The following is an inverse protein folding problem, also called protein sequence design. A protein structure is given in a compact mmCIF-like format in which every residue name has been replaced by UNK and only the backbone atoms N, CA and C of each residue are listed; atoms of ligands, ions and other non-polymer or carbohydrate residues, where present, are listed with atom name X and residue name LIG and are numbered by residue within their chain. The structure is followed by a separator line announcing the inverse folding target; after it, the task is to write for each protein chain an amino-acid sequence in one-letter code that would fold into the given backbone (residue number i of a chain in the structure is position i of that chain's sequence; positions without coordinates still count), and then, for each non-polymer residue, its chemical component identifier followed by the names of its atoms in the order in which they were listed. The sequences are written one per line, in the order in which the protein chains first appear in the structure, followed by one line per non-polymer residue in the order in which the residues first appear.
data_IF_832959785628
#
_entry.id   IF_832959785628
#
_cell.length_a   1.000
_cell.length_b   1.000
_cell.length_c   1.000
_cell.angle_alpha   90.00
_cell.angle_beta   90.00
_cell.angle_gamma   90.00
#
_symmetry.space_group_name_H-M   'P 1'
#
loop_
_entity.id
_entity.type
_entity.pdbx_description
1 polymer ?
#
# COMPACT_ATOMS: atom_id res chain seq x y z
N UNK A 1 32.15 8.19 -25.48
CA UNK A 1 31.17 6.82 -26.25
C UNK A 1 32.05 6.41 -27.62
N UNK A 2 32.57 5.00 -27.47
CA UNK A 2 33.29 4.75 -28.43
C UNK A 2 32.21 4.53 -29.94
N UNK A 3 32.91 4.79 -31.05
CA UNK A 3 32.70 5.61 -32.19
C UNK A 3 32.03 3.74 -32.99
N UNK A 4 31.23 3.54 -33.60
CA UNK A 4 30.75 2.12 -34.36
C UNK A 4 30.36 2.58 -35.29
N UNK A 5 31.18 2.95 -36.56
CA UNK A 5 31.12 3.26 -37.51
C UNK A 5 30.55 2.41 -38.70
N UNK A 6 30.61 0.86 -38.17
CA UNK A 6 29.88 0.09 -38.92
C UNK A 6 28.54 0.38 -39.78
N UNK A 7 28.15 0.04 -40.54
CA UNK A 7 26.92 -0.57 -40.86
C UNK A 7 26.45 -1.94 -40.75
N UNK A 8 25.67 -2.33 -39.30
CA UNK A 8 25.23 -3.14 -38.82
C UNK A 8 23.53 -3.48 -39.62
N UNK A 9 23.66 -5.26 -39.98
CA UNK A 9 22.52 -5.80 -40.53
C UNK A 9 22.10 -6.65 -39.24
N UNK A 10 20.47 -6.38 -39.35
CA UNK A 10 20.11 -7.24 -38.20
C UNK A 10 20.82 -8.95 -37.91
N UNK A 11 21.19 -8.76 -36.54
CA UNK A 11 22.04 -10.24 -36.13
C UNK A 11 23.20 -9.83 -35.89
N UNK A 12 23.81 -8.94 -36.73
CA UNK A 12 25.47 -8.37 -36.39
C UNK A 12 25.55 -7.24 -35.25
N UNK A 13 27.26 -8.03 -35.10
CA UNK A 13 27.40 -6.81 -33.68
C UNK A 13 28.81 -6.08 -34.51
N UNK A 14 29.12 -5.06 -33.51
CA UNK A 14 30.49 -4.11 -33.60
C UNK A 14 30.54 -3.83 -32.42
N UNK A 15 32.04 -3.93 -31.95
CA UNK A 15 32.32 -3.81 -30.26
C UNK A 15 33.58 -3.73 -30.42
N UNK A 16 33.96 -2.61 -29.42
CA UNK A 16 35.26 -2.20 -28.55
C UNK A 16 35.70 -2.55 -27.08
N UNK A 17 36.91 -3.41 -27.01
CA UNK A 17 37.11 -3.66 -26.08
C UNK A 17 38.41 -2.79 -25.07
N UNK A 18 38.39 -2.23 -24.07
CA UNK A 18 39.24 -1.83 -23.17
C UNK A 18 39.82 -3.22 -22.19
N UNK A 19 40.83 -3.42 -21.10
CA UNK A 19 41.34 -4.33 -20.36
C UNK A 19 40.18 -4.75 -19.58
N UNK A 20 39.19 -4.04 -18.89
CA UNK A 20 38.24 -4.03 -18.32
C UNK A 20 36.73 -3.70 -18.68
N UNK A 21 36.57 -3.44 -20.01
CA UNK A 21 35.28 -2.60 -20.57
C UNK A 21 35.15 -3.25 -22.14
N UNK A 22 33.83 -3.37 -21.64
CA UNK A 22 33.42 -4.11 -23.29
C UNK A 22 31.99 -3.53 -23.36
N UNK A 23 32.35 -2.33 -24.58
CA UNK A 23 31.08 -1.77 -25.45
C UNK A 23 30.82 -2.64 -26.34
N UNK A 24 29.46 -2.83 -26.44
CA UNK A 24 29.28 -3.35 -28.37
C UNK A 24 27.69 -3.12 -28.54
N UNK A 25 28.00 -2.89 -29.79
CA UNK A 25 26.37 -2.36 -30.74
C UNK A 25 25.87 -3.70 -31.29
N UNK A 26 24.80 -3.98 -30.69
CA UNK A 26 24.11 -5.29 -31.40
C UNK A 26 23.20 -4.80 -32.19
N UNK A 27 22.68 -4.92 -33.64
CA UNK A 27 21.71 -4.90 -33.89
C UNK A 27 20.49 -5.69 -34.36
N UNK A 28 19.29 -5.40 -33.84
CA UNK A 28 17.97 -6.57 -33.59
C UNK A 28 16.92 -5.99 -34.59
N UNK A 29 15.77 -5.30 -34.05
CA UNK A 29 14.63 -4.45 -35.45
C UNK A 29 15.60 -3.08 -34.62
N UNK A 30 16.34 -2.58 -33.68
CA UNK A 30 17.17 -1.40 -33.39
C UNK A 30 17.92 -1.75 -32.71
N UNK A 31 18.95 -0.48 -32.73
CA UNK A 31 20.41 -0.58 -32.51
C UNK A 31 20.43 -0.73 -30.77
N UNK A 32 20.81 -1.92 -30.46
CA UNK A 32 21.42 -1.95 -28.86
C UNK A 32 22.55 -1.61 -28.80
N UNK A 33 23.17 -0.84 -28.01
CA UNK A 33 24.31 -0.32 -27.53
C UNK A 33 24.49 -0.48 -25.54
N UNK A 34 25.46 -1.90 -25.27
CA UNK A 34 25.72 -2.36 -24.11
C UNK A 34 27.08 -1.97 -23.68
N UNK A 35 27.35 -1.93 -22.40
CA UNK A 35 28.41 -1.72 -21.63
C UNK A 35 28.75 -2.40 -20.99
N UNK A 36 29.60 -3.38 -20.56
CA UNK A 36 29.86 -4.32 -19.54
C UNK A 36 31.31 -4.08 -19.04
N UNK A 37 31.58 -4.78 -17.93
CA UNK A 37 33.06 -5.14 -17.49
C UNK A 37 33.15 -6.69 -17.20
N UNK A 38 32.26 -7.08 -17.42
CA UNK A 38 32.01 -8.84 -16.65
C UNK A 38 32.12 -9.63 -17.96
N UNK A 39 31.30 -9.29 -19.22
CA UNK A 39 31.14 -10.04 -20.07
C UNK A 39 31.98 -10.09 -21.12
N UNK A 40 32.40 -11.19 -21.99
CA UNK A 40 33.27 -11.90 -22.89
C UNK A 40 32.60 -11.18 -24.21
N UNK A 41 32.61 -10.69 -25.23
CA UNK A 41 32.43 -10.73 -26.82
C UNK A 41 31.96 -12.24 -27.07
N UNK A 42 30.83 -12.70 -26.62
CA UNK A 42 30.04 -14.11 -27.06
C UNK A 42 29.02 -13.89 -27.36
N UNK A 43 28.43 -14.45 -28.74
CA UNK A 43 27.05 -14.42 -29.07
C UNK A 43 26.54 -15.97 -28.78
N UNK A 44 25.31 -16.05 -28.17
CA UNK A 44 24.61 -17.31 -27.48
C UNK A 44 23.55 -17.75 -28.40
N UNK A 45 23.02 -18.53 -28.89
CA UNK A 45 22.21 -19.32 -29.20
C UNK A 45 21.43 -19.80 -28.22
N UNK A 46 20.23 -19.34 -28.13
CA UNK A 46 18.96 -19.71 -27.19
C UNK A 46 18.37 -21.03 -28.35
N UNK A 47 17.68 -21.65 -27.02
CA UNK A 47 16.75 -22.39 -27.46
C UNK A 47 15.01 -22.42 -28.32
N UNK A 48 15.32 -21.21 -28.33
CA UNK A 48 13.92 -20.21 -29.00
C UNK A 48 13.84 -20.05 -30.28
N UNK A 49 12.83 -20.61 -30.81
CA UNK A 49 12.79 -20.59 -32.43
C UNK A 49 12.06 -18.79 -32.47
N UNK A 50 13.07 -18.01 -33.41
CA UNK A 50 12.22 -17.05 -34.09
C UNK A 50 11.10 -17.37 -35.22
N UNK A 51 9.82 -17.30 -35.10
CA UNK A 51 8.46 -17.79 -35.70
C UNK A 51 8.01 -17.64 -36.88
N UNK A 52 9.50 -16.02 -37.69
CA UNK A 52 9.12 -15.65 -38.87
C UNK A 52 10.76 -16.31 -39.63
N UNK A 53 11.73 -16.46 -39.19
CA UNK A 53 12.73 -17.49 -39.58
C UNK A 53 13.05 -18.77 -39.77
N UNK A 54 12.18 -19.19 -38.79
CA UNK A 54 12.54 -20.54 -38.22
C UNK A 54 13.74 -21.09 -37.52
N UNK A 55 14.66 -20.24 -37.15
CA UNK A 55 16.00 -20.39 -37.10
C UNK A 55 15.92 -19.83 -35.44
N UNK A 56 16.87 -20.47 -34.46
CA UNK A 56 17.27 -20.10 -33.33
C UNK A 56 17.86 -18.89 -33.04
N UNK A 57 17.14 -18.24 -32.11
CA UNK A 57 17.45 -16.95 -32.00
C UNK A 57 18.88 -16.53 -31.48
N UNK A 58 19.86 -15.87 -32.29
CA UNK A 58 20.96 -15.55 -31.66
C UNK A 58 21.25 -13.90 -30.71
N UNK A 59 21.87 -14.08 -29.67
CA UNK A 59 21.93 -12.68 -29.13
C UNK A 59 23.26 -12.31 -28.47
N UNK A 60 23.73 -11.42 -28.30
CA UNK A 60 25.03 -11.33 -27.36
C UNK A 60 25.18 -11.62 -26.41
N UNK A 61 25.64 -12.45 -25.49
CA UNK A 61 25.92 -12.66 -24.05
C UNK A 61 25.46 -11.57 -22.86
N UNK A 62 25.80 -10.45 -22.98
CA UNK A 62 25.68 -9.40 -22.43
C UNK A 62 24.32 -9.04 -22.40
N UNK A 63 23.65 -9.14 -23.41
CA UNK A 63 22.20 -8.53 -23.40
C UNK A 63 21.27 -9.77 -23.05
N UNK A 64 21.52 -11.04 -23.10
CA UNK A 64 20.64 -12.11 -22.23
C UNK A 64 20.69 -11.84 -20.98
N UNK A 65 22.01 -11.82 -20.43
CA UNK A 65 21.96 -11.48 -18.98
C UNK A 65 21.75 -10.63 -18.39
N UNK A 66 21.83 -9.12 -18.93
CA UNK A 66 20.58 -7.79 -18.88
C UNK A 66 19.24 -8.16 -19.00
N UNK A 67 18.85 -9.09 -19.77
CA UNK A 67 17.61 -8.89 -19.79
C UNK A 67 17.09 -10.09 -18.82
N UNK A 68 17.74 -10.91 -18.65
CA UNK A 68 17.58 -12.06 -16.99
C UNK A 68 17.58 -11.09 -15.71
N UNK A 69 18.44 -10.19 -15.64
CA UNK A 69 18.45 -9.44 -14.51
C UNK A 69 17.30 -8.32 -14.32
N UNK A 70 17.51 -7.49 -15.17
CA UNK A 70 16.78 -6.01 -15.59
C UNK A 70 15.40 -6.08 -14.88
N UNK A 71 14.20 -6.92 -14.76
CA UNK A 71 13.15 -6.86 -14.34
C UNK A 71 13.53 -6.96 -13.49
N UNK A 72 13.82 -7.01 -12.25
CA UNK A 72 14.31 -6.96 -10.70
C UNK A 72 13.83 -6.41 -9.95
N UNK A 73 13.72 -5.00 -10.42
CA UNK A 73 13.42 -3.43 -9.97
C UNK A 73 11.74 -3.45 -10.49
N UNK A 74 11.69 -3.88 -11.60
CA UNK A 74 10.07 -3.72 -11.83
C UNK A 74 9.11 -4.74 -11.22
N UNK A 75 9.87 -5.85 -11.64
CA UNK A 75 9.33 -6.80 -10.59
C UNK A 75 8.51 -6.61 -8.85
N UNK A 76 9.62 -6.03 -8.04
CA UNK A 76 9.62 -5.52 -7.19
C UNK A 76 8.03 -4.54 -7.03
N UNK A 77 8.51 -3.40 -7.93
CA UNK A 77 7.44 -2.25 -7.98
C UNK A 77 5.54 -2.56 -8.64
N UNK A 78 5.70 -3.97 -9.59
CA UNK A 78 4.64 -4.55 -9.40
C UNK A 78 4.08 -5.18 -8.40
N UNK A 79 4.87 -5.89 -7.82
CA UNK A 79 4.24 -6.53 -6.17
C UNK A 79 4.18 -5.40 -5.34
N UNK A 80 4.59 -4.25 -4.99
CA UNK A 80 4.24 -3.11 -4.48
C UNK A 80 3.07 -2.33 -4.43
N UNK A 81 2.80 -2.44 -6.01
CA UNK A 81 1.69 -1.87 -6.37
C UNK A 81 0.24 -2.24 -6.24
N UNK A 82 0.67 -3.96 -6.02
CA UNK A 82 -1.12 -4.39 -5.88
C UNK A 82 -1.28 -4.26 -3.93
N UNK A 83 -0.39 -4.26 -3.14
CA UNK A 83 -0.92 -3.90 -1.96
C UNK A 83 -0.41 -1.95 -1.20
N UNK A 84 -0.35 -1.43 -2.61
CA UNK A 84 0.10 0.26 -1.73
C UNK A 84 -0.64 0.69 -0.52
N UNK A 85 0.38 0.70 0.28
CA UNK A 85 -0.66 1.74 1.53
C UNK A 85 -0.47 3.18 1.58
N UNK A 86 -0.05 3.63 0.37
CA UNK A 86 0.18 5.27 0.20
C UNK A 86 -1.04 5.69 -0.22
N UNK A 87 -1.63 6.69 0.61
CA UNK A 87 -3.16 7.11 0.60
C UNK A 87 -2.81 8.81 -0.15
N UNK A 88 -3.58 9.41 -1.05
CA UNK A 88 -3.99 11.21 -1.66
C UNK A 88 -3.29 11.66 -0.34
N UNK A 89 -1.95 12.29 -0.17
CA UNK A 89 -1.82 13.04 1.22
C UNK A 89 -0.90 14.55 0.35
N UNK A 90 -1.46 15.97 1.24
CA UNK A 90 -0.67 17.13 1.07
C UNK A 90 0.66 17.44 0.94
N UNK A 91 1.21 16.52 2.33
CA UNK A 91 2.86 16.50 2.25
C UNK A 91 3.55 15.24 1.89
N UNK A 92 4.68 15.57 1.08
CA UNK A 92 5.06 14.51 0.25
C UNK A 92 5.78 13.53 1.32
N UNK A 93 6.72 14.04 2.25
CA UNK A 93 7.39 13.19 3.15
C UNK A 93 6.36 12.27 3.85
N UNK A 94 5.07 12.32 3.68
CA UNK A 94 4.25 10.97 4.02
C UNK A 94 4.63 10.12 3.08
N UNK A 95 4.18 10.25 1.98
CA UNK A 95 4.53 9.25 1.21
C UNK A 95 5.67 8.42 0.75
N UNK A 96 7.07 9.21 0.98
CA UNK A 96 8.26 8.64 1.34
C UNK A 96 8.32 7.33 2.76
N UNK A 97 7.76 7.76 3.60
CA UNK A 97 7.14 7.15 4.59
C UNK A 97 6.37 5.89 4.96
N UNK A 98 5.45 6.09 4.24
CA UNK A 98 4.19 4.85 3.50
C UNK A 98 5.45 4.11 2.53
N UNK A 99 6.02 4.39 1.65
CA UNK A 99 6.53 3.60 0.75
C UNK A 99 7.76 2.66 1.20
N UNK A 100 8.33 3.50 2.56
CA UNK A 100 9.28 2.65 2.97
C UNK A 100 8.82 1.65 3.78
N UNK A 101 7.49 1.66 4.25
CA UNK A 101 7.18 0.31 5.49
C UNK A 101 6.91 -0.61 3.91
N UNK A 102 6.22 -0.16 2.59
CA UNK A 102 6.06 -1.17 2.08
C UNK A 102 6.85 -2.10 1.05
N UNK A 103 8.12 -1.51 1.32
CA UNK A 103 9.61 -1.79 0.88
C UNK A 103 10.23 -2.91 2.03
N UNK A 104 9.82 -2.53 3.61
CA UNK A 104 10.65 -3.14 4.66
C UNK A 104 9.42 -4.17 4.59
N UNK A 105 8.28 -4.04 3.89
CA UNK A 105 7.26 -5.91 4.41
C UNK A 105 7.73 -6.19 2.94
N UNK A 106 7.94 -5.67 1.55
CA UNK A 106 8.81 -6.91 0.48
C UNK A 106 9.41 -7.67 0.81
N UNK A 107 10.99 -6.66 1.94
CA UNK A 107 11.84 -7.23 2.36
C UNK A 107 11.58 -8.50 3.43
N UNK A 108 11.03 -8.38 4.38
CA UNK A 108 10.30 -9.20 5.31
C UNK A 108 9.96 -10.49 4.84
N UNK A 109 9.06 -10.68 3.46
CA UNK A 109 8.88 -11.64 2.72
C UNK A 109 9.47 -12.39 1.88
N UNK A 110 10.43 -11.36 1.40
CA UNK A 110 11.67 -12.60 0.79
C UNK A 110 12.26 -12.99 1.94
N UNK A 111 12.93 -12.53 3.14
CA UNK A 111 13.41 -13.75 4.08
C UNK A 111 12.44 -14.21 4.65
N UNK A 112 10.85 -14.33 4.82
CA UNK A 112 10.13 -15.49 5.09
C UNK A 112 10.18 -16.93 3.88
N UNK A 113 9.92 -16.27 2.86
CA UNK A 113 10.30 -17.15 1.67
C UNK A 113 11.09 -18.04 1.62
N UNK A 114 12.41 -17.56 1.96
CA UNK A 114 14.00 -17.93 2.12
C UNK A 114 13.57 -19.13 3.32
N UNK A 115 13.26 -18.79 4.40
CA UNK A 115 13.00 -19.91 5.36
C UNK A 115 11.77 -21.06 5.38
N UNK A 116 10.54 -20.65 5.05
CA UNK A 116 9.64 -21.61 5.08
C UNK A 116 9.82 -22.33 3.66
N UNK A 117 9.38 -23.29 3.55
CA UNK A 117 9.26 -24.51 2.32
C UNK A 117 8.02 -24.34 1.80
N UNK A 118 6.61 -23.58 2.88
CA UNK A 118 5.72 -23.10 1.68
C UNK A 118 5.50 -21.99 1.50
N UNK A 119 5.44 -21.88 0.04
CA UNK A 119 5.30 -20.40 -0.57
C UNK A 119 3.81 -19.93 -0.80
N UNK A 120 4.18 -18.29 0.20
CA UNK A 120 2.96 -17.99 0.43
C UNK A 120 2.98 -16.83 -0.45
N UNK A 121 1.78 -16.09 -1.18
CA UNK A 121 1.60 -15.13 -2.16
C UNK A 121 2.12 -13.48 -0.80
N UNK A 122 2.12 -13.01 -1.62
CA UNK A 122 2.44 -11.28 -0.74
C UNK A 122 1.62 -10.85 -0.04
N UNK A 123 0.64 -10.62 -0.59
CA UNK A 123 -0.74 -10.72 -0.33
C UNK A 123 -0.96 -11.56 1.04
N UNK A 124 -0.98 -12.47 0.79
CA UNK A 124 -1.42 -13.04 2.10
C UNK A 124 -0.74 -12.79 3.30
N UNK A 125 1.06 -13.01 2.68
CA UNK A 125 1.89 -12.37 3.89
C UNK A 125 1.20 -10.83 4.30
N UNK A 126 1.22 -9.87 3.63
CA UNK A 126 0.69 -9.30 4.33
C UNK A 126 -0.35 -8.87 5.08
N UNK A 127 -1.40 -9.68 4.25
CA UNK A 127 -2.50 -9.86 5.68
C UNK A 127 -2.82 -10.30 6.77
N UNK A 128 -1.64 -11.59 6.75
CA UNK A 128 -1.08 -11.58 8.00
C UNK A 128 -0.41 -11.22 9.04
N UNK A 129 0.33 -10.46 8.68
CA UNK A 129 1.00 -9.37 9.33
C UNK A 129 0.11 -8.20 9.78
N UNK A 130 -0.88 -8.19 9.09
CA UNK A 130 -1.77 -7.18 9.79
C UNK A 130 -2.55 -7.38 10.52
N UNK A 131 -3.15 -8.76 10.77
CA UNK A 131 -3.83 -9.22 11.60
C UNK A 131 -3.43 -9.62 12.88
N UNK A 132 -1.79 -9.79 12.66
CA UNK A 132 -0.80 -9.84 13.95
C UNK A 132 -0.57 -8.89 14.60
N UNK A 133 -0.83 -7.23 14.15
CA UNK A 133 -0.20 -5.95 14.55
C UNK A 133 -1.91 -5.69 15.04
N UNK A 134 -3.25 -6.08 14.82
CA UNK A 134 -4.09 -5.83 15.32
C UNK A 134 -4.75 -6.03 16.17
N UNK A 135 -3.98 -7.72 16.71
CA UNK A 135 -4.14 -8.24 17.51
C UNK A 135 -3.63 -7.72 18.82
N UNK A 136 -2.06 -7.73 18.45
CA UNK A 136 -1.04 -7.18 19.46
C UNK A 136 -1.47 -5.85 19.94
N UNK A 137 -1.63 -4.82 18.84
CA UNK A 137 -1.13 -3.18 19.74
C UNK A 137 -3.19 -2.89 18.69
N UNK A 138 -3.87 -3.20 18.49
CA UNK A 138 -5.42 -2.97 18.10
C UNK A 138 -5.74 -2.72 19.52
N UNK A 139 -5.90 -1.28 20.08
CA UNK A 139 -6.56 -0.89 20.73
C UNK A 139 -8.39 -1.11 20.05
N UNK A 140 -8.83 -2.03 21.08
CA UNK A 140 -10.66 -2.32 20.66
C UNK A 140 -10.95 -0.85 21.17
N UNK A 141 -11.05 0.43 20.43
CA UNK A 141 -11.81 1.44 20.69
C UNK A 141 -12.75 0.63 20.46
N UNK A 142 -14.09 0.21 21.26
CA UNK A 142 -15.07 0.41 21.38
C UNK A 142 -15.82 0.72 19.87
N UNK A 143 -15.80 0.44 19.41
CA UNK A 143 -16.59 0.85 17.48
C UNK A 143 -18.17 0.86 18.28
N UNK A 144 -18.11 1.75 18.92
CA UNK A 144 -19.57 2.33 19.30
C UNK A 144 -20.68 1.85 18.76
N UNK A 145 -21.27 0.41 19.04
CA UNK A 145 -22.37 0.29 18.01
C UNK A 145 -23.02 1.02 16.79
N UNK A 146 -21.85 0.48 15.61
CA UNK A 146 -22.68 0.48 14.50
C UNK A 146 -22.81 -1.15 14.41
N UNK A 147 -23.40 -2.06 15.06
CA UNK A 147 -24.54 -3.14 14.66
C UNK A 147 -25.82 -2.01 15.11
N UNK A 148 -26.08 -2.01 13.92
CA UNK A 148 -27.31 -1.49 13.04
C UNK A 148 -28.61 -1.63 13.83
N UNK A 149 -29.74 -0.81 14.83
CA UNK A 149 -30.39 -1.07 15.61
C UNK A 149 -29.91 -0.75 16.91
N UNK A 150 -29.20 -1.11 17.49
CA UNK A 150 -29.00 -0.89 18.84
C UNK A 150 -29.32 0.01 19.96
N UNK A 151 -29.09 1.09 18.69
CA UNK A 151 -29.40 2.10 19.96
C UNK A 151 -30.78 2.63 19.86
N UNK A 152 -31.71 1.61 18.79
CA UNK A 152 -33.02 1.95 18.56
C UNK A 152 -33.91 0.89 19.45
N UNK A 153 -33.26 -0.71 20.05
CA UNK A 153 -33.92 -1.50 20.23
C UNK A 153 -33.62 -1.47 21.74
N UNK A 154 -32.33 -1.40 22.31
CA UNK A 154 -31.95 -1.06 23.67
C UNK A 154 -32.41 -0.38 24.57
N UNK A 155 -32.37 -0.60 25.76
CA UNK A 155 -32.98 0.25 27.01
C UNK A 155 -32.16 1.17 27.54
N UNK A 156 -32.05 2.79 27.35
CA UNK A 156 -30.67 3.06 27.01
C UNK A 156 -31.11 4.02 28.57
N UNK A 157 -30.51 4.68 29.30
CA UNK A 157 -30.84 5.23 30.50
C UNK A 157 -29.97 6.59 30.56
N UNK A 158 -30.30 7.36 30.81
CA UNK A 158 -29.34 9.12 30.56
C UNK A 158 -28.46 9.30 32.55
N UNK A 159 -27.48 8.99 31.95
CA UNK A 159 -25.98 9.32 33.06
C UNK A 159 -25.67 10.29 33.35
N UNK A 160 -25.06 10.97 34.25
CA UNK A 160 -24.10 12.18 34.16
C UNK A 160 -22.50 12.30 33.87
N UNK A 161 -22.31 12.67 32.98
CA UNK A 161 -20.97 13.33 32.40
C UNK A 161 -20.20 12.80 33.54
N UNK A 162 -19.05 12.12 33.15
CA UNK A 162 -18.05 12.49 34.19
C UNK A 162 -17.51 13.37 34.62
N UNK A 163 -17.06 14.01 35.20
CA UNK A 163 -15.94 15.02 35.72
C UNK A 163 -14.44 14.71 35.00
N UNK A 164 -13.88 15.48 34.63
CA UNK A 164 -12.66 15.66 34.40
C UNK A 164 -11.56 15.59 35.45
N UNK A 165 -10.47 14.73 36.07
CA UNK A 165 -10.34 15.05 37.06
C UNK A 165 -9.02 16.24 36.92
N UNK A 166 -9.56 16.46 38.57
CA UNK A 166 -9.07 17.70 39.34
C UNK A 166 -9.55 19.14 38.62
N UNK A 167 -11.00 19.12 38.09
CA UNK A 167 -12.05 19.96 37.56
C UNK A 167 -13.04 19.90 38.78
N UNK A 168 -13.65 21.22 39.40
CA UNK A 168 -14.90 21.38 40.24
C UNK A 168 -16.20 21.24 39.05
N UNK A 169 -16.21 21.58 37.81
CA UNK A 169 -16.99 21.58 37.06
C UNK A 169 -17.41 20.99 36.65
N UNK A 170 -18.90 20.59 36.59
CA UNK A 170 -19.48 19.37 36.11
C UNK A 170 -19.06 19.01 34.37
N UNK A 171 -19.16 17.88 34.35
CA UNK A 171 -18.82 17.26 32.92
C UNK A 171 -20.31 17.62 32.25
N UNK A 172 -19.37 18.29 31.08
CA UNK A 172 -20.58 18.72 30.16
C UNK A 172 -20.06 17.64 28.42
N UNK A 173 -20.88 17.26 27.77
CA UNK A 173 -20.50 17.13 26.64
C UNK A 173 -21.85 17.92 25.41
N UNK A 174 -21.16 18.52 23.89
CA UNK A 174 -22.61 18.49 23.01
C UNK A 174 -23.20 17.32 23.03
N UNK A 175 -24.62 17.83 22.48
CA UNK A 175 -25.33 17.16 22.53
C UNK A 175 -25.48 16.61 20.68
N UNK A 176 -25.45 15.42 20.50
CA UNK A 176 -25.33 15.02 19.05
C UNK A 176 -26.58 15.26 18.07
N UNK A 177 -28.09 14.85 19.16
CA UNK A 177 -29.13 15.24 18.16
C UNK A 177 -29.29 16.94 17.60
N UNK A 178 -28.91 17.58 18.93
CA UNK A 178 -29.12 19.10 18.52
C UNK A 178 -28.08 20.03 17.64
N UNK A 179 -27.00 19.28 17.29
CA UNK A 179 -25.99 19.20 16.63
C UNK A 179 -26.02 18.59 14.83
N UNK A 180 -26.49 17.91 15.06
CA UNK A 180 -26.72 16.51 14.08
C UNK A 180 -27.78 17.15 13.46
N UNK A 181 -29.26 17.57 13.93
CA UNK A 181 -31.02 17.59 13.57
C UNK A 181 -30.44 17.99 11.74
N UNK A 182 -31.35 17.48 11.45
CA UNK A 182 -31.87 17.76 9.81
C UNK A 182 -33.35 19.14 9.39
N UNK A 183 -34.01 18.25 10.95
CA UNK A 183 -35.30 18.84 10.80
C UNK A 183 -35.37 20.43 11.17
N UNK A 184 -34.55 20.59 12.19
CA UNK A 184 -34.41 22.31 12.40
C UNK A 184 -32.64 22.73 12.14
N UNK A 185 -32.84 24.38 12.55
CA UNK A 185 -31.58 24.88 11.99
C UNK A 185 -30.19 24.29 13.28
N UNK A 186 -29.31 23.64 12.98
CA UNK A 186 -28.14 22.70 13.97
C UNK A 186 -27.75 23.74 15.00
N UNK A 187 -28.05 24.17 16.12
CA UNK A 187 -27.54 24.49 17.52
C UNK A 187 -26.41 23.70 18.31
N UNK A 188 -25.33 24.47 18.71
CA UNK A 188 -24.65 23.92 19.46
C UNK A 188 -25.12 23.88 20.75
N UNK A 189 -25.50 22.92 21.95
CA UNK A 189 -25.83 22.97 23.09
C UNK A 189 -24.90 21.77 23.78
N UNK A 190 -24.57 22.53 24.81
CA UNK A 190 -23.98 21.42 25.79
C UNK A 190 -25.15 20.54 27.16
N UNK A 191 -24.57 19.41 27.18
CA UNK A 191 -25.57 18.94 28.15
C UNK A 191 -24.87 18.27 29.52
N UNK A 192 -25.19 17.97 30.44
CA UNK A 192 -24.10 17.37 31.76
C UNK A 192 -24.89 15.85 31.47
N UNK A 193 -25.30 15.45 30.73
CA UNK A 193 -25.80 14.21 30.47
C UNK A 193 -25.46 13.17 29.42
N UNK A 194 -24.95 11.83 29.14
CA UNK A 194 -24.59 11.38 28.32
C UNK A 194 -25.37 9.78 28.39
N UNK A 195 -25.69 9.04 27.32
CA UNK A 195 -25.99 7.43 27.21
C UNK A 195 -24.72 6.74 27.81
N UNK A 196 -24.25 5.95 28.31
CA UNK A 196 -23.28 5.27 28.77
C UNK A 196 -23.31 4.00 27.71
N UNK A 197 -23.90 3.34 26.95
CA UNK A 197 -23.99 2.59 26.13
C UNK A 197 -24.26 3.08 24.75
N UNK A 198 -24.05 3.77 24.83
CA UNK A 198 -23.72 4.82 23.36
C UNK A 198 -22.58 5.92 23.21
N UNK A 199 -22.37 6.09 24.27
CA UNK A 199 -21.07 7.43 24.57
C UNK A 199 -21.29 8.63 23.95
N UNK A 200 -22.78 8.67 23.66
CA UNK A 200 -22.88 10.12 23.24
C UNK A 200 -23.73 11.30 24.22
N UNK A 201 -23.01 12.30 24.41
CA UNK A 201 -23.63 13.66 25.05
C UNK A 201 -25.20 13.93 24.03
N UNK A 202 -26.35 13.71 25.51
CA UNK A 202 -27.74 13.93 25.09
C UNK A 202 -28.33 14.91 26.00
N UNK A 203 -28.96 16.01 25.41
CA UNK A 203 -30.04 16.85 26.17
C UNK A 203 -30.90 15.86 26.88
N UNK A 204 -31.39 15.72 28.14
CA UNK A 204 -32.12 14.85 28.83
C UNK A 204 -33.45 14.97 27.76
N UNK A 205 -34.09 16.38 27.67
CA UNK A 205 -35.69 16.38 27.02
C UNK A 205 -35.29 17.43 25.47
N UNK A 206 -36.08 17.16 24.75
CA UNK A 206 -36.23 15.57 24.04
C UNK A 206 -34.96 14.85 23.36
N UNK A 207 -33.91 15.14 23.54
CA UNK A 207 -32.85 14.84 22.52
C UNK A 207 -32.73 13.45 23.24
N UNK A 208 -32.58 12.96 24.02
CA UNK A 208 -32.33 11.46 24.69
C UNK A 208 -33.98 10.66 23.89
N UNK A 209 -34.76 10.84 23.68
CA UNK A 209 -35.93 10.10 23.60
C UNK A 209 -35.46 10.01 22.13
N UNK A 210 -35.09 11.00 21.20
CA UNK A 210 -35.34 11.27 19.71
C UNK A 210 -34.18 10.47 19.17
N UNK A 211 -32.65 10.44 19.89
CA UNK A 211 -31.65 9.61 19.45
C UNK A 211 -31.82 8.40 19.79
N UNK A 212 -32.76 7.87 20.77
CA UNK A 212 -33.19 6.12 20.90
C UNK A 212 -34.20 5.78 20.26
N UNK A 213 -35.11 6.56 19.87
CA UNK A 213 -36.64 6.48 18.94
C UNK A 213 -36.66 6.27 17.71
N UNK A 214 -36.02 7.33 17.21
CA UNK A 214 -36.04 8.10 15.60
C UNK A 214 -34.73 7.46 14.75
N UNK A 215 -35.06 6.88 13.75
CA UNK A 215 -34.06 6.42 12.40
C UNK A 215 -33.85 8.07 12.26
N UNK A 216 -34.11 9.09 11.98
CA UNK A 216 -34.08 10.15 11.41
C UNK A 216 -34.09 11.35 12.39
N UNK A 217 -33.29 12.33 12.62
CA UNK A 217 -33.71 13.85 13.59
C UNK A 217 -32.91 14.83 13.20
#
# INVERSE_FOLDING_TARGET
MPVFDKKLKQGDTDWRSSENLLAIKWKDRRDVVMLTSMHENRMVTLPKINRSTYENVIKPLCVLEYNRQMGAVDRSDMMLSSVDCTRKCLKWYKKLFFHSIDITLLNAHAMFSTRHTKKTSFANFHLAVIAQLIERYGIVKSIHCDLGNARLQNRHFPVSVPRKPGSTKVGSRRCWVCSHTKQKQAKRKESSYMCPECDVGLCVVPCFKIYHTEATF
#
